data_IF_332506006143
#
_entry.id   IF_332506006143
#
_cell.length_a   1.000
_cell.length_b   1.000
_cell.length_c   1.000
_cell.angle_alpha   90.00
_cell.angle_beta   90.00
_cell.angle_gamma   90.00
#
_symmetry.space_group_name_H-M   'P 1'
#
loop_
_entity.id
_entity.type
_entity.pdbx_description
1 polymer ?
#
# COMPACT_ATOMS: atom_id res chain seq x y z
N UNK A 1 -18.40 6.58 -3.74
CA UNK A 1 -17.74 5.03 -4.07
C UNK A 1 -16.62 5.31 -5.36
N UNK A 2 -16.44 6.43 -6.13
CA UNK A 2 -15.07 6.51 -7.00
C UNK A 2 -13.93 7.33 -5.80
N UNK A 3 -14.69 8.16 -5.13
CA UNK A 3 -13.20 9.15 -4.35
C UNK A 3 -12.65 8.35 -3.72
N UNK A 4 -13.14 7.19 -2.61
CA UNK A 4 -11.97 6.65 -1.75
C UNK A 4 -11.05 5.54 -2.84
N UNK A 5 -11.91 5.27 -3.98
CA UNK A 5 -11.01 4.48 -4.42
C UNK A 5 -9.90 4.58 -5.29
N UNK A 6 -9.71 6.17 -6.28
CA UNK A 6 -9.07 7.22 -6.35
C UNK A 6 -8.32 7.57 -5.52
N UNK A 7 -8.50 7.96 -4.25
CA UNK A 7 -7.49 8.59 -3.24
C UNK A 7 -6.57 7.45 -3.04
N UNK A 8 -7.15 6.27 -3.02
CA UNK A 8 -6.32 4.67 -2.57
C UNK A 8 -5.12 4.45 -3.77
N UNK A 9 -5.71 4.62 -4.95
CA UNK A 9 -4.85 4.04 -6.16
C UNK A 9 -3.87 5.16 -6.73
N UNK A 10 -4.00 6.65 -6.29
CA UNK A 10 -3.08 7.53 -6.47
C UNK A 10 -1.83 7.15 -6.32
N UNK A 11 -1.52 7.38 -5.17
CA UNK A 11 -0.02 7.51 -4.24
C UNK A 11 0.47 6.31 -4.73
N UNK A 12 -0.31 5.03 -5.65
CA UNK A 12 0.55 3.99 -5.86
C UNK A 12 0.73 4.13 -7.81
N UNK A 13 0.10 5.16 -7.97
CA UNK A 13 -0.07 5.35 -9.83
C UNK A 13 1.86 6.36 -9.56
N UNK A 14 1.43 6.89 -8.80
CA UNK A 14 2.66 8.50 -8.22
C UNK A 14 3.69 7.74 -8.40
N UNK A 15 4.12 6.87 -6.96
CA UNK A 15 4.81 6.07 -6.95
C UNK A 15 5.93 5.09 -8.07
N UNK A 16 4.88 4.58 -8.65
CA UNK A 16 5.10 3.70 -9.60
C UNK A 16 5.50 4.89 -11.35
N UNK A 17 5.06 6.05 -11.43
CA UNK A 17 5.97 7.09 -11.69
C UNK A 17 7.33 7.84 -12.08
N UNK A 18 7.14 7.64 -9.96
CA UNK A 18 8.85 8.34 -9.76
C UNK A 18 10.04 7.02 -9.80
N UNK A 19 9.52 5.62 -9.45
CA UNK A 19 10.31 4.50 -9.78
C UNK A 19 10.52 4.52 -10.91
N UNK A 20 9.60 4.52 -12.21
CA UNK A 20 10.02 4.56 -13.52
C UNK A 20 10.79 5.73 -13.95
N UNK A 21 10.64 6.52 -13.66
CA UNK A 21 12.00 7.76 -14.00
C UNK A 21 13.12 7.43 -13.67
N UNK A 22 13.18 6.51 -12.72
CA UNK A 22 14.33 6.21 -12.09
C UNK A 22 15.26 5.24 -13.18
N UNK A 23 14.39 4.24 -13.72
CA UNK A 23 14.77 3.22 -14.78
C UNK A 23 15.14 3.66 -16.27
N UNK A 24 15.15 4.92 -16.20
CA UNK A 24 15.54 6.04 -17.17
C UNK A 24 17.18 5.67 -17.22
N UNK A 25 17.80 5.48 -16.17
CA UNK A 25 19.05 5.95 -15.93
C UNK A 25 19.59 4.19 -16.14
N UNK A 26 19.13 3.20 -15.92
CA UNK A 26 19.60 1.68 -16.85
C UNK A 26 20.05 2.34 -18.34
N UNK A 27 19.31 3.11 -19.16
CA UNK A 27 19.69 3.58 -20.42
C UNK A 27 21.08 3.33 -20.55
N UNK A 28 21.90 4.56 -19.58
CA UNK A 28 22.70 4.97 -19.51
C UNK A 28 23.85 4.50 -19.02
N UNK A 29 24.04 3.45 -18.09
CA UNK A 29 24.53 2.60 -17.10
C UNK A 29 25.37 1.69 -18.71
N UNK A 30 24.01 1.06 -19.52
CA UNK A 30 24.45 0.07 -20.71
C UNK A 30 24.82 0.22 -22.26
N UNK A 31 24.68 1.85 -22.36
CA UNK A 31 24.94 1.85 -23.83
C UNK A 31 26.63 1.98 -23.69
N UNK A 32 27.47 1.69 -22.59
CA UNK A 32 28.64 1.68 -22.54
C UNK A 32 29.62 0.54 -23.02
N UNK A 33 28.85 -0.89 -23.36
CA UNK A 33 29.50 -2.17 -23.95
C UNK A 33 29.14 -2.61 -24.74
N UNK A 34 28.35 -1.93 -26.00
CA UNK A 34 28.20 -2.47 -27.19
C UNK A 34 28.99 -1.58 -28.46
N UNK A 35 29.55 -1.61 -29.24
CA UNK A 35 30.55 -0.94 -30.21
C UNK A 35 29.50 -0.76 -31.04
N UNK A 36 27.96 -0.74 -31.20
CA UNK A 36 26.90 -0.38 -32.32
C UNK A 36 27.02 1.33 -32.41
N UNK A 37 27.64 1.79 -33.36
CA UNK A 37 27.02 3.24 -34.21
C UNK A 37 26.50 3.81 -34.53
N UNK A 38 24.67 3.52 -33.93
CA UNK A 38 24.21 4.11 -34.10
C UNK A 38 23.69 5.49 -33.37
N UNK A 39 23.75 6.48 -34.22
CA UNK A 39 23.80 8.31 -33.60
C UNK A 39 22.76 8.11 -32.71
N UNK A 40 23.07 8.93 -31.98
CA UNK A 40 21.91 9.17 -30.28
C UNK A 40 20.69 9.67 -31.06
N UNK A 41 19.41 9.42 -31.56
CA UNK A 41 18.32 9.80 -32.07
C UNK A 41 18.13 11.11 -30.82
N UNK A 42 18.19 12.06 -31.73
CA UNK A 42 18.33 13.39 -30.69
C UNK A 42 16.16 13.75 -30.47
N UNK A 43 15.57 12.97 -30.76
CA UNK A 43 14.25 13.16 -30.55
C UNK A 43 13.75 12.61 -29.02
N UNK A 44 14.54 12.00 -28.29
CA UNK A 44 14.29 12.16 -26.75
C UNK A 44 14.61 13.03 -25.71
N UNK A 45 15.10 14.66 -25.81
CA UNK A 45 15.25 14.80 -24.69
C UNK A 45 13.76 15.21 -23.95
N UNK A 46 13.13 15.79 -24.41
CA UNK A 46 11.25 16.02 -23.87
C UNK A 46 10.78 14.64 -22.62
N UNK A 47 10.93 13.81 -23.34
CA UNK A 47 10.43 12.14 -22.15
C UNK A 47 11.44 12.61 -20.88
N UNK A 48 12.67 12.67 -20.96
CA UNK A 48 13.32 12.86 -19.96
C UNK A 48 13.20 14.34 -19.04
N UNK A 49 13.41 14.97 -19.73
CA UNK A 49 12.18 16.27 -19.05
C UNK A 49 11.18 16.27 -18.20
N UNK A 50 10.26 15.76 -18.80
CA UNK A 50 8.45 15.18 -18.25
C UNK A 50 8.91 14.13 -17.15
N UNK A 51 9.57 13.63 -16.76
CA UNK A 51 9.58 12.75 -15.95
C UNK A 51 10.39 12.84 -14.96
N UNK A 52 11.31 14.00 -15.35
CA UNK A 52 12.12 14.69 -14.03
C UNK A 52 11.25 15.01 -13.25
N UNK A 53 9.72 15.74 -13.75
CA UNK A 53 8.90 16.38 -12.98
C UNK A 53 8.32 15.71 -11.93
N UNK A 54 7.83 14.19 -12.71
CA UNK A 54 7.11 13.36 -12.13
C UNK A 54 7.87 12.99 -11.03
N UNK A 55 9.10 13.30 -10.55
CA UNK A 55 9.85 12.78 -9.77
C UNK A 55 9.55 13.36 -8.41
N UNK A 56 9.29 14.69 -8.58
CA UNK A 56 9.04 15.50 -7.16
C UNK A 56 10.45 15.97 -7.08
N UNK A 57 11.44 16.40 -7.75
CA UNK A 57 13.20 16.26 -7.48
C UNK A 57 12.93 17.75 -7.18
N UNK A 58 13.97 18.14 -6.05
CA UNK A 58 14.49 19.61 -6.42
C UNK A 58 14.80 20.14 -7.66
N UNK A 59 15.32 19.58 -8.84
CA UNK A 59 15.55 19.46 -10.15
C UNK A 59 14.81 19.90 -10.89
N UNK A 60 13.29 19.76 -10.89
CA UNK A 60 12.15 20.05 -11.68
C UNK A 60 11.47 21.22 -10.98
N UNK A 61 12.08 21.54 -9.41
CA UNK A 61 11.86 22.67 -8.42
C UNK A 61 12.04 23.96 -9.36
N UNK A 62 13.81 23.46 -9.36
CA UNK A 62 14.80 24.54 -9.97
C UNK A 62 14.67 25.01 -11.29
N UNK A 63 13.82 24.23 -12.11
CA UNK A 63 13.61 24.32 -13.67
C UNK A 63 12.27 25.25 -13.53
N UNK A 64 11.66 25.04 -12.86
CA UNK A 64 9.79 25.47 -12.62
C UNK A 64 10.29 27.51 -11.65
N UNK A 65 10.92 27.54 -10.84
CA UNK A 65 11.11 28.87 -10.42
C UNK A 65 12.44 29.45 -11.30
N UNK A 66 12.88 29.63 -12.01
CA UNK A 66 14.12 29.26 -12.75
C UNK A 66 15.14 30.34 -11.67
N UNK A 67 15.43 29.82 -10.64
CA UNK A 67 16.54 30.09 -9.94
C UNK A 67 17.76 30.07 -10.52
N UNK A 68 18.50 29.40 -11.58
CA UNK A 68 19.50 29.59 -12.18
C UNK A 68 19.63 30.60 -13.24
N UNK A 69 18.65 31.98 -13.09
CA UNK A 69 18.44 33.10 -13.46
C UNK A 69 18.99 34.11 -12.54
N UNK A 70 18.39 33.93 -11.45
CA UNK A 70 18.30 34.53 -10.08
C UNK A 70 20.09 34.52 -9.44
N UNK A 71 20.69 33.52 -9.26
CA UNK A 71 21.81 33.19 -8.59
C UNK A 71 22.47 32.66 -9.34
N UNK A 72 22.55 32.00 -10.52
CA UNK A 72 23.26 32.16 -11.33
C UNK A 72 23.70 30.31 -11.40
N UNK A 73 23.72 29.67 -12.70
CA UNK A 73 23.65 28.58 -12.57
C UNK A 73 24.34 27.28 -11.61
N UNK A 74 25.79 27.60 -11.60
CA UNK A 74 26.32 27.30 -10.00
C UNK A 74 26.12 27.31 -8.75
N UNK A 75 25.75 28.07 -8.34
CA UNK A 75 25.16 28.58 -6.64
C UNK A 75 23.78 27.49 -6.86
N UNK A 76 22.92 27.75 -7.87
CA UNK A 76 21.88 27.22 -7.96
C UNK A 76 21.49 25.64 -7.71
N UNK A 77 22.76 25.12 -8.77
CA UNK A 77 22.80 23.51 -8.49
C UNK A 77 23.25 22.95 -7.42
N UNK A 78 24.10 23.84 -7.03
CA UNK A 78 24.92 23.40 -5.20
C UNK A 78 23.74 23.65 -4.12
N UNK A 79 22.81 24.67 -4.29
CA UNK A 79 21.80 24.71 -3.15
C UNK A 79 20.80 23.43 -4.01
N UNK A 80 20.80 23.19 -4.82
CA UNK A 80 19.99 22.41 -5.55
C UNK A 80 20.29 20.65 -4.66
N UNK A 81 21.50 20.57 -5.07
CA UNK A 81 21.82 19.28 -4.65
C UNK A 81 22.16 19.32 -3.38
N UNK A 82 22.12 20.18 -2.70
CA UNK A 82 22.27 19.85 -0.85
C UNK A 82 20.68 19.68 -0.56
N UNK A 83 20.11 21.03 -0.87
CA UNK A 83 18.87 20.87 -0.25
C UNK A 83 17.60 20.11 -0.73
N UNK A 84 17.75 19.49 -1.91
CA UNK A 84 16.94 18.18 -2.50
C UNK A 84 17.01 17.06 -1.85
N UNK A 85 17.95 16.44 -0.91
CA UNK A 85 17.59 15.32 0.20
C UNK A 85 17.26 15.59 1.56
N UNK A 86 17.30 17.31 1.88
CA UNK A 86 17.00 17.37 3.05
C UNK A 86 15.80 18.02 2.99
N UNK A 87 14.77 18.44 1.31
CA UNK A 87 13.52 18.93 1.93
C UNK A 87 12.21 18.09 2.24
N UNK A 88 12.40 16.58 2.30
CA UNK A 88 11.07 16.06 2.52
C UNK A 88 11.17 15.71 4.10
N UNK A 89 12.65 15.83 4.87
CA UNK A 89 13.12 15.50 6.25
C UNK A 89 12.31 16.84 6.90
N UNK A 90 12.57 17.55 6.27
CA UNK A 90 12.41 19.03 6.82
C UNK A 90 10.97 19.19 6.51
N UNK A 91 10.20 18.88 5.62
CA UNK A 91 8.85 18.67 5.81
C UNK A 91 8.12 17.56 6.29
N UNK A 92 8.68 16.69 6.88
CA UNK A 92 8.41 16.19 8.47
C UNK A 92 8.54 16.40 9.10
N UNK A 93 9.39 17.16 9.72
CA UNK A 93 9.76 18.28 10.71
C UNK A 93 8.80 19.48 11.02
N UNK A 94 8.02 19.97 10.00
CA UNK A 94 7.58 20.80 9.68
C UNK A 94 5.78 20.12 10.17
N UNK A 95 5.74 18.55 10.35
CA UNK A 95 4.40 17.84 10.13
C UNK A 95 4.19 18.19 12.62
N UNK A 96 5.12 18.03 12.76
CA UNK A 96 5.21 18.25 14.56
C UNK A 96 4.71 19.47 14.70
N UNK A 97 4.34 20.72 14.04
CA UNK A 97 3.56 21.89 14.00
C UNK A 97 1.69 21.49 13.93
N UNK A 98 1.42 20.71 12.91
CA UNK A 98 0.10 20.29 13.14
C UNK A 98 -0.39 19.92 14.03
N UNK A 99 1.23 18.71 14.57
CA UNK A 99 0.67 17.97 15.61
C UNK A 99 0.44 18.54 17.15
N UNK A 100 0.78 20.04 17.55
CA UNK A 100 1.04 20.60 18.44
C UNK A 100 -0.64 21.10 18.72
N UNK A 101 -0.96 21.28 16.76
CA UNK A 101 -2.45 22.40 17.34
C UNK A 101 -3.40 20.99 17.06
N UNK A 102 -3.98 20.02 16.52
CA UNK A 102 -4.83 18.87 16.35
C UNK A 102 -4.28 17.49 16.67
N UNK A 103 -4.43 16.84 17.80
CA UNK A 103 -4.55 15.26 18.02
C UNK A 103 -4.11 14.38 16.85
N UNK A 104 -2.86 13.78 16.39
CA UNK A 104 -2.65 12.65 15.32
C UNK A 104 -2.92 13.45 14.05
N UNK A 105 -3.20 14.49 13.93
CA UNK A 105 -2.98 15.32 12.39
C UNK A 105 -1.85 15.62 11.63
N UNK A 106 -0.62 15.98 12.68
CA UNK A 106 0.87 15.89 12.46
C UNK A 106 1.41 14.25 11.75
N UNK A 107 1.03 13.56 12.90
CA UNK A 107 1.13 12.10 12.34
C UNK A 107 0.34 11.69 10.87
N UNK A 108 -0.68 11.74 11.07
CA UNK A 108 -1.65 11.61 9.89
C UNK A 108 -0.89 12.42 7.96
N UNK A 109 -0.41 13.37 8.37
CA UNK A 109 0.50 14.15 7.57
C UNK A 109 1.87 13.89 6.88
N UNK A 110 2.45 13.72 8.35
CA UNK A 110 4.15 12.99 7.89
C UNK A 110 3.63 11.75 6.81
N UNK A 111 2.80 10.37 7.24
CA UNK A 111 2.56 9.60 6.57
C UNK A 111 1.87 9.75 5.27
N UNK A 112 1.29 10.98 5.03
CA UNK A 112 1.04 11.12 3.68
C UNK A 112 2.38 11.74 2.95
N UNK A 113 2.30 12.64 3.19
CA UNK A 113 4.08 13.71 2.84
C UNK A 113 4.98 12.59 2.49
N UNK A 114 5.36 11.21 3.39
CA UNK A 114 6.23 10.55 3.19
C UNK A 114 5.75 9.19 1.61
N UNK A 115 4.47 8.73 1.64
CA UNK A 115 4.02 8.25 0.64
C UNK A 115 4.27 8.75 -0.84
N UNK A 116 4.26 10.61 -0.83
CA UNK A 116 4.67 11.34 -1.90
C UNK A 116 5.93 11.61 -2.14
N UNK A 117 7.17 11.81 -0.99
CA UNK A 117 8.20 12.73 -1.24
C UNK A 117 9.87 11.47 -0.96
N UNK A 118 8.98 10.16 -0.50
CA UNK A 118 10.46 9.14 0.22
C UNK A 118 10.98 8.94 -1.07
N UNK A 119 10.53 8.76 -2.31
CA UNK A 119 11.58 7.96 -3.46
C UNK A 119 12.21 8.92 -4.15
N UNK A 120 11.59 10.33 -4.14
CA UNK A 120 12.36 11.63 -4.37
C UNK A 120 13.45 11.93 -3.59
N UNK A 121 13.01 11.61 -2.29
CA UNK A 121 14.06 11.91 -1.18
C UNK A 121 15.40 11.17 -1.18
N UNK A 122 15.20 10.05 -1.75
CA UNK A 122 15.95 8.72 -1.09
C UNK A 122 17.02 8.91 -2.40
N UNK A 123 16.34 9.04 -3.76
CA UNK A 123 16.36 9.14 -5.02
C UNK A 123 17.80 10.68 -5.27
N UNK A 124 17.71 11.56 -4.13
CA UNK A 124 18.38 13.07 -4.67
C UNK A 124 19.81 12.41 -3.88
N UNK A 125 19.62 12.04 -2.64
CA UNK A 125 20.35 11.45 -1.42
C UNK A 125 21.32 10.35 -2.26
N UNK A 126 20.57 9.33 -2.84
CA UNK A 126 21.94 8.40 -3.68
C UNK A 126 22.50 9.01 -4.64
N UNK A 127 21.66 10.22 -5.81
CA UNK A 127 22.30 10.99 -6.78
C UNK A 127 23.94 12.27 -6.16
N UNK A 128 23.75 12.52 -4.84
CA UNK A 128 24.35 13.16 -4.74
C UNK A 128 25.58 12.34 -3.95
N UNK A 129 25.22 10.85 -3.71
CA UNK A 129 26.51 10.27 -3.45
C UNK A 129 27.51 9.41 -4.96
N UNK A 130 26.78 9.79 -6.00
CA UNK A 130 26.76 9.27 -7.27
C UNK A 130 27.50 9.43 -8.31
N UNK A 131 28.95 8.72 -8.58
CA UNK A 131 29.95 9.07 -9.41
C UNK A 131 29.52 9.10 -10.80
N UNK A 132 29.75 10.31 -11.83
CA UNK A 132 29.77 9.88 -13.38
C UNK A 132 30.92 9.61 -13.84
N UNK A 133 30.99 8.47 -14.40
CA UNK A 133 31.92 7.79 -14.47
C UNK A 133 32.41 7.94 -16.42
N UNK A 134 31.33 8.42 -17.14
CA UNK A 134 31.24 8.63 -18.14
C UNK A 134 30.79 10.23 -18.99
N UNK A 135 31.65 10.49 -19.34
CA UNK A 135 31.10 12.09 -20.50
C UNK A 135 29.97 11.33 -21.23
N UNK A 136 29.82 12.82 -21.51
CA UNK A 136 28.17 12.88 -23.04
C UNK A 136 28.67 12.10 -24.30
N UNK A 137 29.64 11.68 -24.48
CA UNK A 137 30.49 10.77 -25.83
C UNK A 137 30.42 9.51 -25.32
N UNK A 138 30.55 8.86 -23.80
CA UNK A 138 30.09 7.74 -23.74
C UNK A 138 31.14 7.19 -23.25
N UNK A 139 32.60 8.21 -23.42
CA UNK A 139 33.98 7.58 -22.61
C UNK A 139 34.28 7.91 -21.41
N UNK A 140 35.14 6.92 -21.20
CA UNK A 140 35.35 6.95 -19.63
C UNK A 140 36.35 7.98 -19.26
N UNK A 141 35.71 8.51 -17.72
CA UNK A 141 36.31 9.75 -17.41
C UNK A 141 37.45 9.17 -16.43
N UNK A 142 37.21 8.14 -16.35
CA UNK A 142 38.87 7.65 -15.20
C UNK A 142 39.05 8.82 -13.54
N UNK A 143 39.84 9.09 -14.03
CA UNK A 143 40.53 10.41 -12.76
C UNK A 143 39.70 11.50 -12.78
N UNK A 144 38.92 12.13 -14.06
CA UNK A 144 38.34 12.84 -14.34
C UNK A 144 36.62 12.40 -13.62
N UNK A 145 36.31 11.73 -13.09
CA UNK A 145 35.12 11.14 -12.72
C UNK A 145 34.54 12.22 -11.22
N UNK A 146 33.36 12.89 -11.98
CA UNK A 146 32.99 13.81 -11.13
C UNK A 146 31.48 13.00 -10.45
N UNK A 147 30.73 14.41 -9.23
CA UNK A 147 29.58 13.87 -8.99
C UNK A 147 28.88 14.14 -9.54
N UNK A 148 27.47 13.42 -9.80
CA UNK A 148 26.92 13.66 -11.18
C UNK A 148 25.39 15.16 -10.72
N UNK A 149 25.39 15.40 -9.33
CA UNK A 149 24.65 16.60 -8.95
C UNK A 149 25.84 17.82 -9.34
N UNK A 150 27.10 17.85 -8.88
CA UNK A 150 27.41 18.73 -8.39
C UNK A 150 29.11 17.90 -9.03
N UNK A 151 29.14 18.73 -10.54
CA UNK A 151 30.33 18.19 -11.48
C UNK A 151 31.40 18.90 -11.43
N UNK A 152 31.05 20.07 -10.23
CA UNK A 152 32.50 20.89 -10.10
C UNK A 152 33.45 19.84 -9.08
N UNK A 153 32.77 19.22 -8.17
CA UNK A 153 33.49 18.03 -7.01
C UNK A 153 33.95 16.74 -8.08
N UNK A 154 35.12 16.51 -7.65
CA UNK A 154 35.62 15.07 -8.22
C UNK A 154 35.56 14.60 -7.42
N UNK A 155 35.55 12.47 -8.03
CA UNK A 155 34.39 11.88 -7.42
C UNK A 155 35.90 11.21 -5.94
N UNK A 156 37.14 12.05 -6.19
CA UNK A 156 38.31 11.20 -5.50
C UNK A 156 38.36 12.57 -4.25
N UNK A 157 37.71 14.03 -4.50
CA UNK A 157 37.75 14.76 -3.72
C UNK A 157 37.35 14.78 -2.09
N UNK A 158 37.62 14.94 -1.35
CA UNK A 158 37.22 15.22 -0.41
C UNK A 158 36.08 16.19 -0.10
N UNK A 159 34.38 16.07 -0.15
CA UNK A 159 33.59 17.16 -0.30
C UNK A 159 32.65 16.66 1.36
N UNK A 160 33.13 16.80 2.50
CA UNK A 160 33.18 16.72 3.67
C UNK A 160 31.18 17.62 4.26
N UNK A 161 30.60 18.67 3.64
CA UNK A 161 29.49 18.88 3.75
C UNK A 161 28.64 17.95 2.99
N UNK A 162 28.70 17.80 1.54
CA UNK A 162 28.30 16.88 0.84
C UNK A 162 28.04 15.66 0.87
N UNK A 163 28.88 15.37 1.42
CA UNK A 163 29.32 13.44 2.29
C UNK A 163 28.53 13.63 3.26
N UNK A 164 28.70 14.62 4.33
CA UNK A 164 27.61 14.75 6.14
C UNK A 164 26.35 14.57 5.34
N UNK A 165 25.79 15.79 4.65
CA UNK A 165 24.09 15.68 4.14
C UNK A 165 23.98 14.30 3.62
N UNK A 166 24.80 13.36 2.71
CA UNK A 166 24.21 12.42 2.10
C UNK A 166 24.03 11.33 3.20
N UNK A 167 25.27 11.08 3.99
CA UNK A 167 25.12 10.05 5.14
C UNK A 167 23.94 10.44 6.02
N UNK A 168 23.83 11.46 6.55
CA UNK A 168 22.94 11.71 7.12
C UNK A 168 21.22 11.68 6.86
N UNK A 169 21.40 12.21 5.45
CA UNK A 169 19.94 11.81 4.66
C UNK A 169 19.83 10.41 4.67
N UNK A 170 20.55 9.29 4.01
CA UNK A 170 20.91 8.04 3.78
C UNK A 170 20.44 7.23 4.88
N UNK A 171 20.85 7.81 6.33
CA UNK A 171 20.74 7.06 7.17
C UNK A 171 18.86 7.93 7.98
N UNK A 172 18.23 8.53 7.76
CA UNK A 172 17.17 9.28 8.02
C UNK A 172 16.41 8.29 7.03
N UNK A 173 16.56 7.92 5.75
CA UNK A 173 15.58 7.27 4.66
C UNK A 173 15.87 5.70 4.95
N UNK A 174 16.78 5.21 5.16
CA UNK A 174 17.41 3.77 5.20
C UNK A 174 17.34 2.65 6.86
N UNK A 175 16.91 3.97 7.94
CA UNK A 175 17.00 3.53 8.96
C UNK A 175 15.98 4.11 10.07
N UNK A 176 16.12 5.52 10.21
CA UNK A 176 15.07 6.23 11.15
C UNK A 176 13.51 5.97 10.52
N UNK A 177 13.64 6.62 9.04
CA UNK A 177 12.09 6.05 8.88
C UNK A 177 11.38 4.75 8.93
N UNK A 178 12.19 3.46 8.68
CA UNK A 178 11.47 2.63 8.72
C UNK A 178 11.60 2.36 10.06
N UNK A 179 12.70 2.75 11.45
CA UNK A 179 12.36 2.09 12.50
C UNK A 179 10.92 3.19 13.34
N UNK A 180 10.61 3.95 12.60
CA UNK A 180 9.52 4.72 13.12
C UNK A 180 8.14 3.91 12.49
N UNK A 181 8.03 3.56 11.31
CA UNK A 181 7.04 2.55 11.20
C UNK A 181 6.55 0.95 11.59
N UNK A 182 8.02 0.98 12.23
CA UNK A 182 8.01 -0.47 13.28
C UNK A 182 8.00 -0.13 14.11
N UNK A 183 7.91 0.86 14.82
CA UNK A 183 7.46 1.46 16.09
C UNK A 183 6.19 1.79 15.84
N UNK A 184 5.40 2.02 14.62
CA UNK A 184 3.99 2.39 14.84
C UNK A 184 3.15 0.84 14.56
N UNK A 185 3.72 0.08 14.26
CA UNK A 185 3.17 -1.60 14.52
C UNK A 185 3.29 -1.87 15.10
N UNK A 186 4.34 -2.06 15.71
CA UNK A 186 4.53 -2.64 17.20
C UNK A 186 3.72 -2.06 18.42
N UNK A 187 3.34 -0.73 18.15
CA UNK A 187 2.29 -0.49 19.05
C UNK A 187 0.91 -0.43 18.96
N UNK A 188 0.19 -0.27 17.24
CA UNK A 188 -0.83 -1.43 16.77
C UNK A 188 -0.69 -2.77 17.20
N UNK A 189 0.06 -3.45 17.22
CA UNK A 189 -0.21 -4.92 17.71
C UNK A 189 -0.26 -5.21 19.10
N UNK A 190 0.49 -4.13 20.11
CA UNK A 190 -0.30 -4.11 21.12
C UNK A 190 -1.69 -3.39 21.83
N UNK A 191 -2.07 -2.61 20.59
CA UNK A 191 -3.49 -2.05 20.23
C UNK A 191 -4.47 -3.25 20.17
N UNK A 192 -3.81 -3.87 19.21
CA UNK A 192 -5.06 -5.06 18.77
C UNK A 192 -5.07 -5.98 19.63
N UNK A 193 -3.97 -6.40 20.55
CA UNK A 193 -4.22 -7.80 21.38
C UNK A 193 -5.39 -7.98 21.83
N UNK A 194 -6.61 -7.56 22.35
CA UNK A 194 -7.78 -7.63 22.78
C UNK A 194 -8.49 -8.56 21.89
N UNK A 195 -8.53 -7.88 20.35
CA UNK A 195 -9.43 -8.41 19.21
C UNK A 195 -9.05 -10.15 19.00
N UNK A 196 -7.80 -10.36 19.57
CA UNK A 196 -7.45 -11.62 19.29
C UNK A 196 -8.28 -12.72 20.17
N UNK A 197 -8.74 -12.39 21.57
CA UNK A 197 -9.06 -13.46 22.63
C UNK A 197 -10.63 -13.85 21.75
N UNK A 198 -10.63 -14.00 21.25
CA UNK A 198 -12.56 -14.42 20.47
C UNK A 198 -11.94 -15.42 19.03
N UNK A 199 -13.03 -16.05 19.25
CA UNK A 199 -12.86 -17.08 17.93
C UNK A 199 -14.69 -17.19 17.78
N UNK A 200 -14.70 -17.14 16.69
CA UNK A 200 -16.01 -16.98 16.09
C UNK A 200 -16.50 -18.17 14.98
N UNK A 201 -17.12 -19.47 15.74
CA UNK A 201 -17.31 -20.51 15.08
C UNK A 201 -18.63 -20.05 14.55
N UNK A 202 -18.73 -20.97 13.12
CA UNK A 202 -20.21 -20.75 12.54
C UNK A 202 -20.71 -22.03 12.01
N UNK A 203 -22.17 -22.62 12.58
CA UNK A 203 -22.51 -23.80 11.87
C UNK A 203 -23.89 -23.65 10.80
N UNK A 204 -23.66 -24.24 9.21
CA UNK A 204 -24.69 -23.62 8.77
C UNK A 204 -25.74 -25.44 8.75
N UNK A 205 -26.83 -25.45 9.59
CA UNK A 205 -27.72 -26.42 9.45
C UNK A 205 -29.28 -25.95 8.37
N UNK A 206 -29.47 -26.78 7.43
CA UNK A 206 -30.81 -26.63 6.86
C UNK A 206 -30.79 -25.15 6.13
N UNK A 207 -29.38 -24.68 5.41
CA UNK A 207 -30.12 -23.33 5.26
C UNK A 207 -29.93 -22.06 6.42
N UNK A 208 -29.83 -22.24 7.17
CA UNK A 208 -29.77 -21.43 8.18
C UNK A 208 -27.87 -22.01 9.07
N UNK A 209 -27.62 -19.56 8.94
CA UNK A 209 -26.21 -19.87 9.64
C UNK A 209 -26.51 -19.53 10.66
N UNK A 210 -25.59 -20.38 12.12
CA UNK A 210 -25.16 -20.03 13.52
C UNK A 210 -24.36 -19.57 13.82
N UNK A 211 -24.19 -17.98 13.53
CA UNK A 211 -22.91 -17.76 14.53
C UNK A 211 -22.90 -17.55 16.30
N UNK A 212 -21.97 -17.83 17.04
CA UNK A 212 -21.64 -17.79 17.82
C UNK A 212 -20.26 -17.39 18.31
N UNK A 213 -19.56 -16.65 19.77
CA UNK A 213 -18.40 -16.51 20.09
C UNK A 213 -17.90 -16.91 21.33
N UNK A 214 -16.72 -17.66 20.93
CA UNK A 214 -15.72 -18.79 22.15
C UNK A 214 -14.55 -17.38 22.96
N UNK A 215 -14.51 -17.40 23.72
CA UNK A 215 -13.12 -16.45 24.22
C UNK A 215 -12.43 -18.04 24.44
N UNK A 216 -10.95 -17.38 23.79
CA UNK A 216 -9.56 -18.46 23.27
C UNK A 216 -8.95 -18.55 24.71
N UNK A 217 -9.06 -17.20 25.80
CA UNK A 217 -8.46 -17.81 27.09
C UNK A 217 -9.35 -17.22 28.14
N UNK A 218 -9.73 -18.04 29.29
CA UNK A 218 -10.34 -17.66 30.32
C UNK A 218 -9.18 -17.07 31.14
N UNK A 219 -9.25 -15.48 30.87
CA UNK A 219 -8.00 -14.82 31.39
C UNK A 219 -8.60 -14.23 33.15
N UNK A 220 -8.46 -14.71 33.82
CA UNK A 220 -9.26 -14.47 35.47
C UNK A 220 -8.47 -13.04 35.81
N UNK A 221 -8.65 -12.14 34.65
CA UNK A 221 -8.09 -11.01 34.87
C UNK A 221 -9.09 -9.81 35.07
N UNK A 222 -8.99 -8.89 36.51
CA UNK A 222 -9.91 -7.85 36.64
C UNK A 222 -10.10 -6.76 35.74
N UNK A 223 -9.93 -7.11 34.36
CA UNK A 223 -10.67 -6.04 33.33
C UNK A 223 -11.84 -6.11 33.61
N UNK A 224 -12.95 -4.47 33.51
CA UNK A 224 -13.94 -4.56 34.20
C UNK A 224 -15.16 -5.66 32.93
N UNK A 225 -15.82 -6.13 33.45
CA UNK A 225 -16.54 -7.52 32.48
C UNK A 225 -17.43 -6.92 31.74
N UNK A 226 -17.89 -5.53 32.01
CA UNK A 226 -18.28 -4.69 30.59
C UNK A 226 -17.72 -4.49 29.81
N UNK A 227 -16.76 -4.00 29.76
CA UNK A 227 -15.71 -4.12 28.47
C UNK A 227 -15.20 -5.69 27.45
N UNK A 228 -15.35 -6.64 28.50
CA UNK A 228 -15.33 -7.84 27.69
C UNK A 228 -16.64 -8.09 27.00
N UNK A 229 -17.84 -7.75 27.29
CA UNK A 229 -19.01 -8.08 27.27
C UNK A 229 -19.20 -7.54 25.78
N UNK A 230 -18.91 -5.95 26.00
CA UNK A 230 -18.80 -5.01 24.51
C UNK A 230 -18.01 -5.84 23.49
N UNK A 231 -16.92 -6.03 23.77
CA UNK A 231 -15.93 -7.02 22.67
C UNK A 231 -16.41 -8.22 22.50
N UNK A 232 -16.67 -9.16 22.98
CA UNK A 232 -17.83 -10.08 22.98
C UNK A 232 -19.18 -9.91 21.63
N UNK A 233 -19.50 -8.48 21.79
CA UNK A 233 -21.01 -8.25 21.41
C UNK A 233 -20.44 -7.69 20.27
N UNK A 234 -19.61 -7.13 19.71
CA UNK A 234 -18.71 -6.63 18.76
C UNK A 234 -18.12 -7.67 17.73
N UNK A 235 -17.16 -8.40 18.24
CA UNK A 235 -17.08 -10.10 17.62
C UNK A 235 -17.95 -10.48 17.22
N UNK A 236 -19.26 -10.92 17.37
CA UNK A 236 -20.02 -11.52 17.20
C UNK A 236 -21.04 -11.29 16.35
N UNK A 237 -21.13 -9.50 15.91
CA UNK A 237 -21.51 -9.04 14.58
C UNK A 237 -20.82 -8.48 13.47
N UNK A 238 -19.45 -8.85 13.78
CA UNK A 238 -18.22 -9.00 12.96
C UNK A 238 -18.11 -9.78 12.39
N UNK A 239 -18.52 -10.81 12.67
CA UNK A 239 -18.47 -12.36 12.00
C UNK A 239 -19.85 -12.63 11.65
N UNK A 240 -20.97 -12.28 11.74
CA UNK A 240 -22.47 -12.05 11.42
C UNK A 240 -22.32 -11.77 10.47
N UNK A 241 -21.50 -10.68 10.14
CA UNK A 241 -22.21 -9.56 8.82
C UNK A 241 -20.59 -10.53 7.61
N UNK A 242 -20.01 -11.20 8.13
CA UNK A 242 -18.85 -11.38 7.13
C UNK A 242 -19.22 -12.56 6.68
N UNK A 243 -20.14 -13.33 7.55
CA UNK A 243 -20.75 -14.37 6.83
C UNK A 243 -21.96 -13.68 5.94
N UNK A 244 -22.61 -13.05 6.42
CA UNK A 244 -23.71 -12.48 5.36
C UNK A 244 -22.81 -11.84 4.00
N UNK A 245 -22.08 -11.27 4.09
CA UNK A 245 -21.26 -10.71 2.98
C UNK A 245 -20.92 -12.08 2.31
N UNK A 246 -20.51 -13.09 2.54
CA UNK A 246 -19.82 -13.90 1.60
C UNK A 246 -20.78 -14.90 1.56
N UNK A 247 -21.56 -15.12 2.04
CA UNK A 247 -22.64 -16.68 2.18
C UNK A 247 -23.71 -16.67 1.13
N UNK A 248 -24.12 -15.64 1.45
CA UNK A 248 -25.47 -14.72 0.97
C UNK A 248 -25.55 -13.90 0.11
N UNK A 249 -27.05 -13.49 -1.04
CA UNK A 249 -27.14 -12.57 -1.70
C UNK A 249 -28.76 -12.63 -1.84
N UNK A 250 -28.92 -10.94 -2.00
CA UNK A 250 -30.22 -10.42 -1.91
C UNK A 250 -30.43 -9.78 -0.45
N UNK A 251 -31.51 -10.41 0.31
CA UNK A 251 -32.14 -10.03 1.60
C UNK A 251 -31.58 -11.03 2.64
N UNK A 252 -31.00 -11.11 3.73
CA UNK A 252 -30.68 -11.53 4.74
C UNK A 252 -31.30 -11.50 6.44
N UNK A 253 -32.18 -11.81 6.73
CA UNK A 253 -33.00 -11.77 8.46
C UNK A 253 -31.46 -12.20 9.28
N UNK A 254 -31.41 -11.42 10.40
CA UNK A 254 -30.53 -11.78 11.25
C UNK A 254 -31.74 -11.56 12.57
N UNK A 255 -31.25 -12.62 13.50
CA UNK A 255 -32.28 -12.93 14.70
C UNK A 255 -30.93 -13.16 15.90
N UNK A 256 -31.01 -12.35 17.06
CA UNK A 256 -30.08 -12.59 17.83
C UNK A 256 -30.88 -13.58 19.26
N UNK A 257 -30.96 -15.14 19.07
CA UNK A 257 -31.19 -16.05 20.28
C UNK A 257 -30.04 -16.09 20.61
N UNK A 258 -30.15 -16.50 22.55
CA UNK A 258 -29.44 -17.44 23.43
C UNK A 258 -27.94 -17.06 23.21
N UNK A 259 -27.60 -15.63 22.88
CA UNK A 259 -25.85 -14.87 22.39
C UNK A 259 -25.16 -15.68 21.27
N UNK A 260 -26.04 -15.98 20.41
CA UNK A 260 -25.77 -16.49 18.97
C UNK A 260 -26.84 -15.77 18.23
N UNK A 261 -26.32 -15.52 16.96
CA UNK A 261 -26.94 -14.72 15.56
C UNK A 261 -27.16 -16.09 14.53
N UNK A 262 -28.61 -16.20 14.26
CA UNK A 262 -29.30 -16.71 13.60
C UNK A 262 -29.67 -15.89 12.26
N UNK A 263 -28.54 -16.30 11.27
CA UNK A 263 -28.61 -15.86 9.70
C UNK A 263 -29.99 -16.48 8.82
N UNK A 264 -31.08 -16.43 8.37
CA UNK A 264 -31.85 -17.15 7.33
C UNK A 264 -31.89 -15.94 5.84
N UNK A 265 -31.41 -16.35 5.29
CA UNK A 265 -32.15 -16.19 3.07
C UNK A 265 -33.48 -15.64 3.80
N UNK A 266 -33.80 -13.84 3.15
CA UNK A 266 -34.96 -13.50 2.68
C UNK A 266 -35.12 -13.78 1.55
N UNK A 267 -34.53 -14.96 0.47
CA UNK A 267 -35.44 -15.52 -0.60
C UNK A 267 -36.17 -16.89 0.42
N UNK A 268 -37.63 -16.52 0.26
CA UNK A 268 -38.18 -17.88 0.39
C UNK A 268 -37.96 -18.56 -0.68
N UNK A 269 -37.09 -20.01 -0.71
CA UNK A 269 -36.73 -20.97 -1.87
C UNK A 269 -38.18 -22.04 -1.81
N UNK A 270 -38.64 -21.59 -2.86
CA UNK A 270 -39.42 -23.32 -3.27
C UNK A 270 -38.90 -24.24 -3.05
N UNK A 271 -39.42 -25.44 -2.19
CA UNK A 271 -39.10 -26.41 -2.09
C UNK A 271 -37.59 -27.12 -3.46
N UNK A 272 -36.64 -27.63 -2.25
CA UNK A 272 -35.25 -28.02 -3.46
C UNK A 272 -36.17 -29.61 -3.84
N UNK A 273 -36.84 -29.46 -5.31
CA UNK A 273 -37.11 -31.00 -5.69
C UNK A 273 -35.77 -31.90 -5.67
N UNK A 274 -36.03 -32.64 -5.00
CA UNK A 274 -34.95 -34.10 -4.36
C UNK A 274 -34.73 -34.87 -5.66
N UNK A 275 -33.33 -34.19 -6.41
CA UNK A 275 -32.92 -35.19 -7.44
C UNK A 275 -31.78 -35.72 -6.85
N UNK A 276 -31.96 -37.14 -6.34
CA UNK A 276 -30.90 -38.27 -6.15
C UNK A 276 -30.11 -38.38 -7.64
N UNK A 277 -28.82 -38.23 -7.54
CA UNK A 277 -28.04 -38.31 -8.48
C UNK A 277 -26.21 -38.36 -7.74
N UNK A 278 -25.89 -39.48 -7.95
CA UNK A 278 -24.52 -40.34 -7.36
C UNK A 278 -23.71 -40.00 -7.67
N UNK A 279 -23.01 -38.39 -7.62
CA UNK A 279 -21.75 -37.70 -8.46
C UNK A 279 -21.15 -37.26 -7.05
N UNK A 280 -21.92 -37.21 -6.16
CA UNK A 280 -21.22 -36.67 -4.65
C UNK A 280 -20.29 -36.96 -3.94
N UNK A 281 -19.28 -37.36 -4.20
CA UNK A 281 -18.14 -37.60 -3.40
C UNK A 281 -16.76 -36.66 -3.92
N UNK A 282 -16.95 -36.45 -5.64
CA UNK A 282 -16.09 -35.33 -6.12
C UNK A 282 -16.28 -33.98 -5.46
N UNK A 283 -18.12 -33.74 -6.05
CA UNK A 283 -18.90 -32.22 -5.71
C UNK A 283 -18.69 -32.07 -4.48
N UNK A 284 -18.81 -33.28 -3.34
CA UNK A 284 -18.27 -32.99 -1.57
C UNK A 284 -16.83 -32.46 -1.30
N UNK A 285 -16.17 -33.01 -2.13
CA UNK A 285 -14.68 -32.16 -1.95
C UNK A 285 -13.76 -31.25 -2.81
N UNK A 286 -14.96 -30.96 -3.58
CA UNK A 286 -14.86 -29.23 -4.02
C UNK A 286 -16.01 -28.41 -3.42
N UNK A 287 -16.78 -28.59 -2.99
CA UNK A 287 -17.67 -27.95 -1.77
C UNK A 287 -17.32 -28.15 -0.49
N UNK A 288 -16.31 -28.99 -0.05
CA UNK A 288 -15.89 -28.75 1.38
C UNK A 288 -14.24 -28.06 0.86
N UNK A 289 -13.85 -27.97 -0.18
CA UNK A 289 -12.61 -27.35 -0.68
C UNK A 289 -12.99 -25.70 -0.77
N UNK A 290 -14.39 -25.41 -1.19
CA UNK A 290 -15.29 -24.19 -1.08
C UNK A 290 -15.24 -23.39 -0.04
N UNK A 291 -16.09 -23.93 0.81
CA UNK A 291 -16.32 -24.38 1.79
C UNK A 291 -15.02 -23.88 3.24
N UNK A 292 -14.20 -24.17 2.89
CA UNK A 292 -12.76 -24.10 3.65
C UNK A 292 -12.49 -22.58 3.21
N UNK A 293 -12.41 -22.33 1.78
CA UNK A 293 -12.32 -21.21 1.44
C UNK A 293 -13.13 -19.80 1.54
N UNK A 294 -14.12 -19.94 1.85
CA UNK A 294 -15.13 -19.25 2.25
C UNK A 294 -15.19 -19.16 3.59
N UNK A 295 -14.96 -19.77 4.26
CA UNK A 295 -14.92 -19.66 5.72
C UNK A 295 -13.63 -18.74 6.32
N UNK A 296 -12.16 -19.35 5.75
CA UNK A 296 -11.29 -18.62 5.81
C UNK A 296 -11.27 -16.76 5.21
N UNK A 297 -12.28 -16.50 4.25
CA UNK A 297 -12.86 -14.97 3.85
C UNK A 297 -13.40 -14.68 4.90
N UNK A 298 -14.38 -15.53 5.58
CA UNK A 298 -15.11 -14.80 6.13
C UNK A 298 -14.40 -14.90 7.62
N UNK A 299 -13.36 -15.44 8.04
CA UNK A 299 -12.90 -15.23 9.33
C UNK A 299 -11.43 -13.89 8.83
N UNK A 300 -11.33 -13.72 7.65
CA UNK A 300 -10.46 -12.49 7.73
C UNK A 300 -11.47 -11.48 7.39
N UNK A 301 -12.49 -11.51 7.02
CA UNK A 301 -13.28 -10.54 6.85
C UNK A 301 -13.78 -9.82 8.17
N UNK A 302 -14.31 -11.11 9.11
CA UNK A 302 -14.57 -11.19 10.62
C UNK A 302 -13.87 -9.77 11.51
N UNK A 303 -12.08 -10.87 11.36
CA UNK A 303 -10.57 -10.08 12.00
C UNK A 303 -10.63 -8.57 11.25
N UNK A 304 -10.80 -8.39 10.45
CA UNK A 304 -10.77 -6.85 9.50
C UNK A 304 -11.31 -5.69 10.22
N UNK A 305 -12.86 -6.13 10.13
CA UNK A 305 -14.20 -5.23 10.65
C UNK A 305 -13.99 -5.26 12.07
N UNK A 306 -13.40 -6.10 13.07
CA UNK A 306 -12.90 -6.51 14.73
C UNK A 306 -11.78 -5.33 14.86
N UNK A 307 -10.59 -5.85 14.51
CA UNK A 307 -9.53 -4.77 13.86
C UNK A 307 -9.54 -3.22 14.16
N UNK A 308 -10.55 -2.82 12.88
CA UNK A 308 -10.80 -1.43 12.68
C UNK A 308 -11.67 -1.25 14.09
N UNK A 309 -12.72 -1.75 14.18
CA UNK A 309 -13.58 -1.58 15.38
C UNK A 309 -12.74 -1.11 17.05
N UNK A 310 -11.18 -1.59 17.31
CA UNK A 310 -10.52 -1.53 18.15
C UNK A 310 -9.77 -0.43 17.67
N UNK A 311 -9.42 -0.23 16.53
CA UNK A 311 -8.40 0.62 16.27
C UNK A 311 -9.18 2.26 16.30
N UNK A 312 -10.25 2.10 15.93
CA UNK A 312 -11.07 3.23 15.86
C UNK A 312 -11.52 3.49 17.52
N UNK A 313 -11.75 3.26 18.43
CA UNK A 313 -11.84 2.99 19.89
C UNK A 313 -10.68 3.85 20.66
N UNK A 314 -9.70 2.86 19.96
CA UNK A 314 -8.16 3.54 20.38
C UNK A 314 -7.78 4.41 19.86
N UNK A 315 -7.81 5.01 18.51
CA UNK A 315 -7.91 6.14 18.28
C UNK A 315 -8.13 7.03 19.21
N UNK A 316 -9.32 6.83 19.88
CA UNK A 316 -9.74 7.78 20.35
C UNK A 316 -9.14 8.52 21.79
N UNK A 317 -8.11 7.59 22.20
CA UNK A 317 -7.39 7.59 23.42
C UNK A 317 -5.63 8.12 23.14
N UNK A 318 -5.44 7.76 22.04
CA UNK A 318 -3.63 7.95 21.51
C UNK A 318 -3.34 8.32 20.19
N UNK A 319 -2.81 9.64 20.18
CA UNK A 319 -2.52 10.55 19.03
C UNK A 319 -1.65 9.95 18.16
N UNK A 320 -0.64 8.50 18.33
CA UNK A 320 0.19 8.15 17.69
C UNK A 320 -1.19 6.54 16.59
N UNK A 321 -1.57 6.56 17.49
CA UNK A 321 -3.07 5.29 16.77
C UNK A 321 -3.99 6.26 15.97
N UNK A 322 -4.34 7.72 16.27
CA UNK A 322 -5.03 8.45 15.71
C UNK A 322 -4.59 8.84 14.18
N UNK A 323 -3.23 9.10 14.16
CA UNK A 323 -2.53 10.10 13.25
C UNK A 323 -2.08 8.48 12.49
N UNK A 324 -1.67 7.76 12.70
CA UNK A 324 -1.92 6.45 11.36
C UNK A 324 -2.92 6.11 11.57
N UNK A 325 -4.10 5.90 11.57
CA UNK A 325 -5.38 5.04 11.35
C UNK A 325 -5.44 5.40 10.26
N UNK A 326 -5.28 5.82 9.19
CA UNK A 326 -5.12 5.65 7.51
C UNK A 326 -4.58 4.84 6.73
N UNK A 327 -3.16 4.67 8.01
CA UNK A 327 -1.96 4.03 7.42
C UNK A 327 -3.11 2.32 7.30
N UNK A 328 -3.37 2.08 8.67
CA UNK A 328 -3.65 1.26 9.11
C UNK A 328 -4.84 0.50 8.17
N UNK A 329 -6.46 0.79 8.24
CA UNK A 329 -7.46 0.58 7.27
C UNK A 329 -6.99 0.54 6.08
N UNK A 330 -5.66 1.05 5.20
CA UNK A 330 -5.04 0.81 4.12
C UNK A 330 -5.27 -0.73 3.77
N UNK A 331 -5.02 -1.49 4.59
CA UNK A 331 -4.66 -2.96 5.10
C UNK A 331 -5.68 -3.83 4.91
N UNK A 332 -5.97 -5.22 4.75
CA UNK A 332 -7.05 -5.98 4.73
C UNK A 332 -6.81 -6.54 5.86
N UNK A 333 -5.71 -6.69 6.70
CA UNK A 333 -5.27 -7.10 7.99
C UNK A 333 -4.49 -5.97 8.76
N UNK A 334 -4.21 -5.52 9.93
CA UNK A 334 -3.29 -4.98 10.62
C UNK A 334 -2.00 -5.71 10.64
N UNK A 335 -2.28 -6.48 10.52
CA UNK A 335 -0.80 -7.23 10.77
C UNK A 335 0.08 -7.14 9.29
N UNK A 336 -0.75 -6.81 8.13
CA UNK A 336 0.02 -6.99 7.27
C UNK A 336 0.65 -5.67 6.79
N UNK A 337 0.39 -4.80 7.46
CA UNK A 337 1.18 -2.90 7.65
C UNK A 337 3.06 -3.22 7.77
N UNK A 338 3.27 -4.29 7.89
CA UNK A 338 4.44 -4.42 7.70
C UNK A 338 5.30 -4.57 6.25
N UNK A 339 4.15 -4.67 5.28
CA UNK A 339 4.33 -4.24 3.99
C UNK A 339 4.62 -3.10 3.25
N UNK A 340 4.13 -1.96 4.57
CA UNK A 340 4.43 -0.26 4.11
C UNK A 340 6.39 -0.49 4.26
N UNK A 341 6.67 -1.14 4.90
CA UNK A 341 8.08 -0.78 5.90
C UNK A 341 9.07 -1.49 4.36
N UNK A 342 8.51 -2.89 3.74
CA UNK A 342 9.46 -4.00 2.90
C UNK A 342 8.83 -3.12 1.87
N UNK A 343 7.76 -2.43 1.65
CA UNK A 343 7.62 -1.76 -0.04
C UNK A 343 8.84 -0.12 0.78
N UNK A 344 8.90 0.40 1.47
CA UNK A 344 9.99 1.21 1.79
C UNK A 344 11.66 1.12 1.18
N UNK A 345 11.32 -0.39 1.81
CA UNK A 345 13.30 -1.08 1.80
C UNK A 345 13.65 -1.02 0.01
N UNK A 346 12.32 -1.64 -0.33
CA UNK A 346 12.60 -1.85 -1.65
C UNK A 346 12.92 -0.98 -2.84
N UNK A 347 11.72 0.12 -2.70
CA UNK A 347 12.21 1.10 -3.15
C UNK A 347 13.50 2.03 -2.60
N UNK A 348 14.26 1.73 -1.72
CA UNK A 348 15.59 2.54 -1.67
C UNK A 348 16.73 1.36 -2.07
N UNK A 349 16.21 0.49 -2.17
CA UNK A 349 17.06 -0.69 -3.09
C UNK A 349 16.87 -0.82 -4.18
N UNK A 350 15.89 -0.35 -5.05
CA UNK A 350 15.94 -0.01 -6.33
C UNK A 350 16.73 1.24 -6.70
N UNK A 351 16.53 2.00 -5.97
CA UNK A 351 17.67 3.60 -6.45
C UNK A 351 18.84 2.98 -6.15
N UNK A 352 19.35 2.29 -4.93
CA UNK A 352 20.89 2.29 -4.68
C UNK A 352 21.04 1.34 -5.90
N UNK A 353 21.12 0.28 -6.10
CA UNK A 353 20.97 -0.65 -7.51
C UNK A 353 21.33 -0.35 -8.99
N UNK A 354 20.21 0.65 -9.22
CA UNK A 354 20.25 1.18 -10.38
C UNK A 354 21.64 1.95 -11.35
N UNK A 355 22.40 2.07 -10.56
CA UNK A 355 23.93 2.95 -10.83
C UNK A 355 24.77 1.51 -10.87
N UNK A 356 24.69 0.30 -10.44
CA UNK A 356 25.44 -0.48 -10.26
C UNK A 356 25.75 -1.76 -11.85
N UNK A 357 26.62 -2.24 -12.11
CA UNK A 357 26.86 -2.85 -13.37
C UNK A 357 25.87 -4.02 -13.69
N UNK A 358 25.46 -4.67 -12.50
CA UNK A 358 24.71 -5.50 -12.84
C UNK A 358 23.19 -5.24 -12.31
N UNK A 359 22.51 -3.73 -12.19
CA UNK A 359 21.46 -2.87 -12.17
C UNK A 359 20.66 -3.79 -12.58
N UNK A 360 20.24 -4.01 -14.07
CA UNK A 360 19.42 -4.64 -14.78
C UNK A 360 18.62 -6.16 -13.87
N UNK A 361 19.71 -6.42 -13.65
CA UNK A 361 19.70 -8.00 -12.95
C UNK A 361 18.73 -7.86 -11.52
N UNK A 362 19.34 -7.21 -10.81
CA UNK A 362 18.42 -6.75 -9.52
C UNK A 362 17.32 -5.76 -9.38
N UNK A 363 16.95 -5.13 -9.99
CA UNK A 363 15.66 -4.18 -10.78
C UNK A 363 15.28 -5.36 -11.20
N UNK A 364 15.31 -6.04 -12.04
CA UNK A 364 14.51 -7.22 -12.23
C UNK A 364 14.06 -8.11 -11.21
N UNK A 365 15.01 -8.76 -10.27
CA UNK A 365 14.78 -9.33 -9.29
C UNK A 365 13.74 -8.94 -8.08
N UNK A 366 14.16 -7.35 -7.50
CA UNK A 366 13.15 -6.65 -6.64
C UNK A 366 12.20 -6.76 -7.75
N UNK A 367 11.82 -6.05 -8.48
CA UNK A 367 10.55 -5.62 -8.99
C UNK A 367 9.63 -7.29 -9.28
N UNK A 368 10.21 -8.47 -9.40
CA UNK A 368 9.43 -9.62 -9.84
C UNK A 368 9.22 -9.53 -8.77
N UNK A 369 9.99 -10.08 -7.67
CA UNK A 369 9.61 -10.71 -6.49
C UNK A 369 8.80 -9.59 -5.29
N UNK A 370 8.68 -8.44 -5.59
CA UNK A 370 7.67 -7.69 -4.86
C UNK A 370 6.53 -8.14 -5.69
N UNK A 371 6.25 -8.34 -6.78
CA UNK A 371 5.14 -8.22 -7.57
C UNK A 371 4.54 -9.62 -7.33
N UNK A 372 5.23 -11.11 -7.39
CA UNK A 372 4.69 -12.45 -6.46
C UNK A 372 4.27 -12.25 -4.93
N UNK A 373 4.94 -11.06 -4.08
CA UNK A 373 4.61 -10.98 -2.38
C UNK A 373 3.02 -10.38 -2.83
N UNK A 374 3.20 -9.18 -3.11
CA UNK A 374 2.09 -8.67 -3.58
C UNK A 374 0.98 -9.72 -3.87
N UNK A 375 1.00 -10.28 -5.33
CA UNK A 375 0.06 -11.54 -5.35
C UNK A 375 -0.28 -12.28 -4.62
N UNK A 376 0.51 -12.81 -3.85
CA UNK A 376 0.48 -13.94 -2.63
C UNK A 376 -0.01 -13.51 -1.41
N UNK A 377 0.70 -12.46 -0.97
CA UNK A 377 -0.04 -11.98 0.73
C UNK A 377 -1.18 -11.20 0.20
N UNK A 378 -1.41 -10.54 -0.49
CA UNK A 378 -2.80 -9.25 -1.16
C UNK A 378 -2.72 -8.86 0.11
N UNK A 379 -1.91 -8.16 0.68
CA UNK A 379 -1.67 -7.01 2.12
C UNK A 379 -2.98 -5.94 1.88
N UNK A 380 -3.03 -5.19 0.96
CA UNK A 380 -3.97 -4.03 0.62
C UNK A 380 -5.58 -4.79 0.70
N UNK A 381 -6.49 -3.86 1.48
CA UNK A 381 -7.89 -3.91 1.69
C UNK A 381 -8.86 -4.43 0.62
N UNK A 382 -8.23 -3.23 0.00
CA UNK A 382 -9.05 -3.35 -1.44
C UNK A 382 -8.17 -4.56 -2.36
N UNK A 383 -8.87 -5.28 -3.07
CA UNK A 383 -8.65 -6.04 -4.04
C UNK A 383 -8.08 -5.63 -4.97
N UNK A 384 -8.55 -4.75 -5.61
CA UNK A 384 -8.42 -3.47 -6.76
C UNK A 384 -6.88 -2.69 -6.62
N UNK A 385 -6.36 -2.71 -5.40
CA UNK A 385 -5.06 -2.30 -5.00
C UNK A 385 -3.80 -3.21 -5.20
N UNK A 386 -4.09 -4.29 -4.78
CA UNK A 386 -3.46 -5.29 -4.54
C UNK A 386 -3.19 -5.63 -6.22
N UNK A 387 -3.84 -5.98 -7.38
CA UNK A 387 -3.75 -6.33 -8.70
C UNK A 387 -2.98 -5.15 -9.00
N UNK A 388 -3.65 -3.43 -9.00
CA UNK A 388 -2.97 -2.70 -9.70
C UNK A 388 -1.31 -2.50 -8.95
N UNK A 389 -0.94 -2.89 -8.16
CA UNK A 389 0.10 -2.76 -7.30
C UNK A 389 1.25 -3.97 -7.96
N UNK A 390 0.43 -5.00 -8.23
CA UNK A 390 1.09 -6.21 -8.73
C UNK A 390 1.42 -5.59 -10.62
N UNK A 391 0.47 -5.42 -11.35
CA UNK A 391 0.71 -5.04 -12.42
C UNK A 391 1.86 -3.32 -12.45
N UNK A 392 1.80 -3.05 -11.36
CA UNK A 392 2.72 -1.96 -11.61
C UNK A 392 4.25 -2.55 -11.44
N UNK A 393 4.86 -3.60 -10.54
CA UNK A 393 5.94 -3.95 -10.48
C UNK A 393 6.15 -4.48 -11.71
N UNK A 394 5.10 -5.60 -12.33
CA UNK A 394 5.28 -6.38 -13.44
C UNK A 394 5.92 -5.22 -14.63
N UNK A 395 5.15 -3.91 -14.73
CA UNK A 395 5.35 -2.98 -15.93
C UNK A 395 7.06 -2.40 -15.41
N UNK A 396 7.26 -2.17 -14.08
CA UNK A 396 8.42 -1.65 -13.88
C UNK A 396 9.43 -2.78 -14.45
N UNK A 397 8.94 -3.99 -14.04
CA UNK A 397 10.03 -5.36 -14.89
C UNK A 397 10.38 -5.11 -16.50
N UNK A 398 9.24 -5.22 -17.13
CA UNK A 398 9.21 -4.89 -18.23
C UNK A 398 9.87 -3.65 -18.97
N UNK A 399 9.42 -2.49 -18.04
CA UNK A 399 10.24 -0.98 -18.37
C UNK A 399 11.54 -1.20 -18.42
N UNK A 400 12.24 -1.49 -17.06
CA UNK A 400 13.60 -1.78 -17.03
C UNK A 400 14.56 -2.70 -18.25
N UNK A 401 13.60 -3.80 -18.97
CA UNK A 401 14.06 -4.49 -19.76
C UNK A 401 14.18 -3.50 -21.13
N UNK A 402 12.88 -2.95 -21.16
CA UNK A 402 12.57 -1.86 -22.40
C UNK A 402 14.12 -0.91 -22.45
N UNK A 403 13.95 -0.34 -21.30
CA UNK A 403 15.31 0.90 -20.74
C UNK A 403 16.71 -0.08 -21.66
N UNK A 404 16.90 -1.08 -20.73
CA UNK A 404 17.94 -1.85 -20.97
C UNK A 404 18.25 -1.93 -22.75
N UNK A 405 17.12 -2.58 -23.23
CA UNK A 405 17.79 -2.64 -24.80
C UNK A 405 17.39 -1.72 -25.89
N UNK A 406 17.17 -0.58 -25.53
CA UNK A 406 17.08 0.48 -26.48
C UNK A 406 15.52 0.93 -26.78
N UNK A 407 14.53 -0.47 -26.18
CA UNK A 407 13.26 -0.30 -27.27
C UNK A 407 12.35 0.61 -26.19
N UNK A 408 12.25 2.09 -26.94
CA UNK A 408 11.49 3.16 -26.39
C UNK A 408 9.85 2.85 -26.45
N UNK A 409 9.54 2.08 -27.22
CA UNK A 409 8.18 1.63 -27.28
C UNK A 409 7.45 0.98 -26.09
N UNK A 410 8.40 0.17 -25.38
CA UNK A 410 8.46 -1.15 -24.51
C UNK A 410 7.78 -0.59 -23.32
N UNK A 411 8.40 0.61 -22.51
CA UNK A 411 8.45 1.20 -21.28
C UNK A 411 7.31 2.06 -21.07
N UNK A 412 7.00 3.32 -22.58
CA UNK A 412 5.78 3.54 -22.80
C UNK A 412 4.32 2.69 -22.90
N UNK A 413 4.26 1.96 -23.34
CA UNK A 413 3.14 0.95 -23.22
C UNK A 413 3.16 0.64 -21.82
N UNK A 414 4.22 0.01 -21.13
CA UNK A 414 4.30 -0.79 -19.48
C UNK A 414 3.60 0.47 -18.56
N UNK A 415 3.96 1.76 -18.86
CA UNK A 415 3.84 3.03 -18.08
C UNK A 415 2.01 3.29 -18.24
N UNK A 416 1.40 2.93 -18.84
CA UNK A 416 0.24 3.38 -19.56
C UNK A 416 -0.64 2.09 -19.33
N UNK A 417 -0.11 1.12 -19.38
CA UNK A 417 -1.66 -0.17 -18.60
C UNK A 417 -1.38 -0.41 -17.20
N UNK A 418 -1.15 0.11 -16.53
CA UNK A 418 -1.24 0.35 -14.69
C UNK A 418 -2.79 1.68 -14.87
N UNK A 419 -2.36 2.55 -15.85
CA UNK A 419 -3.38 3.85 -15.66
C UNK A 419 -4.52 3.32 -16.58
N UNK A 420 -4.51 2.54 -17.12
CA UNK A 420 -5.91 1.96 -18.21
C UNK A 420 -6.49 0.67 -16.71
N UNK A 421 -5.67 0.11 -15.77
CA UNK A 421 -6.43 -0.58 -14.83
C UNK A 421 -7.05 0.08 -13.71
N UNK A 422 -6.20 0.95 -13.43
CA UNK A 422 -7.20 1.82 -12.09
C UNK A 422 -8.06 2.61 -12.95
N UNK A 423 -8.15 3.05 -14.20
CA UNK A 423 -9.18 3.36 -14.95
C UNK A 423 -10.31 2.53 -14.48
N UNK A 424 -10.16 1.45 -15.69
CA UNK A 424 -10.94 0.11 -15.65
C UNK A 424 -11.98 -0.17 -13.92
N UNK A 425 -10.75 -0.53 -13.04
CA UNK A 425 -11.30 -0.52 -11.78
C UNK A 425 -11.99 0.57 -11.14
N UNK A 426 -12.33 1.99 -11.41
CA UNK A 426 -12.61 3.17 -11.13
C UNK A 426 -14.75 2.55 -11.15
N UNK A 427 -14.53 2.16 -12.12
CA UNK A 427 -16.09 1.51 -12.98
C UNK A 427 -16.73 0.44 -12.11
N UNK A 428 -15.62 -0.60 -11.39
CA UNK A 428 -16.43 -1.75 -10.52
C UNK A 428 -15.78 -1.40 -8.98
N UNK A 429 -16.70 -0.68 -8.32
CA UNK A 429 -15.92 -0.19 -6.70
C UNK A 429 -16.26 -0.76 -5.57
N UNK A 430 -17.36 -1.82 -6.17
CA UNK A 430 -17.50 -2.40 -4.77
C UNK A 430 -17.12 -3.72 -4.20
N UNK A 431 -16.01 -3.88 -3.56
CA UNK A 431 -15.50 -5.34 -2.85
C UNK A 431 -16.62 -5.82 -1.99
N UNK A 432 -16.24 -7.04 -1.60
CA UNK A 432 -16.93 -7.20 -0.29
C UNK A 432 -16.54 -6.67 0.88
N UNK A 433 -15.28 -6.01 0.86
CA UNK A 433 -14.60 -5.80 2.57
C UNK A 433 -15.09 -4.38 2.04
N UNK A 434 -15.77 -3.56 1.51
CA UNK A 434 -16.36 -2.15 0.96
C UNK A 434 -17.95 -2.41 1.63
N UNK A 435 -18.34 -3.32 1.22
CA UNK A 435 -19.91 -3.37 1.58
C UNK A 435 -20.08 -4.08 2.91
N UNK A 436 -18.69 -4.85 3.81
CA UNK A 436 -18.71 -5.50 5.30
C UNK A 436 -18.68 -4.72 6.18
N UNK A 437 -18.06 -3.03 5.25
CA UNK A 437 -17.63 -2.34 6.38
C UNK A 437 -18.92 -1.22 6.37
N UNK A 438 -19.44 -1.30 5.29
CA UNK A 438 -21.35 -0.65 5.37
C UNK A 438 -22.40 -1.36 6.08
N UNK A 439 -22.57 -3.11 5.96
CA UNK A 439 -23.48 -3.69 7.13
C UNK A 439 -22.69 -3.89 8.39
N UNK A 440 -21.67 -3.57 8.47
CA UNK A 440 -20.98 -3.70 9.81
C UNK A 440 -22.34 -2.43 10.55
N UNK A 441 -21.56 -1.00 10.03
CA UNK A 441 -21.84 0.16 10.37
C UNK A 441 -23.40 0.01 10.77
N UNK A 442 -24.19 -0.31 9.68
CA UNK A 442 -25.70 -0.25 9.59
C UNK A 442 -26.34 -1.55 10.72
N UNK A 443 -25.47 -2.11 10.97
CA UNK A 443 -25.86 -3.65 12.35
C UNK A 443 -25.76 -2.83 13.32
N UNK A 444 -24.55 -2.00 13.53
CA UNK A 444 -23.41 -1.42 14.83
C UNK A 444 -25.49 -0.72 15.17
N UNK A 445 -26.11 0.58 14.36
CA UNK A 445 -27.02 1.37 14.74
C UNK A 445 -27.77 0.30 14.96
N UNK A 446 -28.29 -0.54 14.44
CA UNK A 446 -29.78 -1.86 14.53
C UNK A 446 -29.44 -2.46 15.93
N UNK A 447 -28.16 -2.51 16.68
CA UNK A 447 -28.21 -3.26 17.72
C UNK A 447 -28.85 -3.52 18.41
N UNK A 448 -29.30 -2.26 19.12
CA UNK A 448 -30.36 -2.30 20.30
C UNK A 448 -31.81 -3.24 19.89
N UNK A 449 -32.16 -3.11 18.29
CA UNK A 449 -32.99 -3.76 17.67
C UNK A 449 -33.03 -5.35 17.99
N UNK A 450 -31.61 -5.60 17.49
CA UNK A 450 -31.39 -7.48 17.79
C UNK A 450 -31.69 -7.87 19.68
N UNK A 451 -31.11 -6.93 20.25
CA UNK A 451 -31.65 -6.88 21.78
C UNK A 451 -32.81 -7.22 22.37
N UNK A 452 -33.89 -6.52 21.95
CA UNK A 452 -34.89 -6.74 22.18
C UNK A 452 -35.90 -7.73 21.50
N UNK A 453 -35.22 -8.67 20.47
CA UNK A 453 -35.67 -9.93 20.11
C UNK A 453 -35.65 -9.40 18.45
N UNK A 454 -36.02 -8.39 18.38
CA UNK A 454 -36.60 -7.98 16.92
C UNK A 454 -35.61 -8.68 15.79
N UNK A 455 -36.44 -8.92 14.59
CA UNK A 455 -35.82 -9.54 13.37
C UNK A 455 -35.52 -8.50 12.10
N UNK A 456 -34.11 -8.24 11.81
CA UNK A 456 -33.53 -7.28 11.08
C UNK A 456 -33.35 -8.06 9.97
N UNK A 457 -33.72 -7.28 9.15
CA UNK A 457 -33.18 -7.64 7.36
C UNK A 457 -32.52 -6.25 7.04
N UNK A 458 -31.13 -7.12 6.94
CA UNK A 458 -30.28 -6.44 5.45
C UNK A 458 -30.10 -6.56 4.28
N UNK A 459 -29.77 -5.84 3.58
CA UNK A 459 -30.31 -5.64 1.72
C UNK A 459 -29.24 -5.48 1.60
N UNK A 460 -28.70 -6.99 0.61
CA UNK A 460 -27.38 -6.83 0.27
C UNK A 460 -26.80 -6.45 -1.23
N UNK A 461 -27.59 -5.62 -1.70
CA UNK A 461 -27.65 -4.75 -2.71
C UNK A 461 -26.38 -4.05 -2.88
N UNK A 462 -25.14 -4.42 -3.70
CA UNK A 462 -24.14 -4.14 -4.21
C UNK A 462 -24.43 -3.01 -4.90
N UNK A 463 -23.82 -1.72 -4.89
CA UNK A 463 -23.98 -0.44 -5.55
C UNK A 463 -23.30 -0.93 -7.21
N UNK A 464 -23.77 -1.37 -7.78
CA UNK A 464 -23.71 -1.28 -8.76
C UNK A 464 -23.96 -0.35 -10.21
N UNK A 465 -22.67 0.35 -9.92
CA UNK A 465 -22.84 1.65 -11.03
C UNK A 465 -23.23 1.29 -12.14
N UNK A 466 -24.08 0.34 -13.00
CA UNK A 466 -24.36 0.28 -14.28
C UNK A 466 -25.70 -0.09 -14.48
#
# INVERSE_FOLDING_TARGET
>A
VMRPLLAAQGPLLLQLFQLWGLLVSLRQVQGTGTNDKEPADSNIPWVEEYIQWLQFTAQGFRDATSLECWLGARTANSLTALVGPCVPLALLALCMVPEVVSHGTGVSMALKLLTLLYIGGASNCAALMRCQNVDGGREPLGDFAFRAVLPDLKCQDPAPLADGIAWICAFCYGLLIPGFLAYLMFKQHMALAPSRRFLTPAKSVGGVIEVWVLPVEESESLQGQDANDEMKTRSLLAAAVAHICICFTGSVRVELRDERLILKSGQEKHEPERLDLDASSLVWKALQSKSDADLRRCQALARMLMERYVLEDVASSDRVVAGAKELFVKYAACQNVWFEIAMRIVAVALVAVIGSENGLEFVLGFTLCTAIAVGTFRPFRQHQVNDLQCVCFLCLAIAATGFSKGWLLTPRIALGVPCVVAFIQAFWPDGREALAVRLFKDAETRWSALQRGETVEFSLQSITLL
#
